data_IF_406796678069
#
_entry.id   IF_406796678069
#
_cell.length_a   1.000
_cell.length_b   1.000
_cell.length_c   1.000
_cell.angle_alpha   90.00
_cell.angle_beta   90.00
_cell.angle_gamma   90.00
#
_symmetry.space_group_name_H-M   'P 1'
#
loop_
_entity.id
_entity.type
_entity.pdbx_description
1 polymer ?
#
# COMPACT_ATOMS: atom_id res chain seq x y z
N UNK A 1 -21.77 13.60 -9.98
CA UNK A 1 -21.55 13.03 -8.52
C UNK A 1 -21.16 11.20 -8.96
N UNK A 2 -21.59 10.80 -9.38
CA UNK A 2 -21.36 9.40 -9.74
C UNK A 2 -19.95 9.11 -10.45
N UNK A 3 -19.58 10.20 -11.50
CA UNK A 3 -17.59 10.06 -12.14
C UNK A 3 -17.41 9.99 -10.71
N UNK A 4 -17.22 10.66 -10.04
CA UNK A 4 -16.41 11.18 -8.73
C UNK A 4 -16.04 10.19 -7.91
N UNK A 5 -17.29 9.60 -7.60
CA UNK A 5 -17.59 8.10 -7.08
C UNK A 5 -16.66 7.21 -7.51
N UNK A 6 -16.76 7.00 -8.98
CA UNK A 6 -15.94 5.88 -9.77
C UNK A 6 -14.28 6.48 -9.73
N UNK A 7 -13.71 7.86 -9.91
CA UNK A 7 -12.77 7.96 -9.88
C UNK A 7 -11.97 8.29 -8.73
N UNK A 8 -12.75 8.28 -7.43
CA UNK A 8 -12.30 7.68 -6.12
C UNK A 8 -11.94 6.38 -5.64
N UNK A 9 -13.11 5.41 -5.83
CA UNK A 9 -12.88 4.53 -5.82
C UNK A 9 -11.51 3.55 -6.53
N UNK A 10 -11.50 3.84 -8.18
CA UNK A 10 -10.32 3.74 -8.94
C UNK A 10 -8.80 4.13 -8.06
N UNK A 11 -8.96 5.60 -7.93
CA UNK A 11 -7.76 5.87 -7.04
C UNK A 11 -7.18 4.78 -5.77
N UNK A 12 -8.49 4.76 -4.72
CA UNK A 12 -8.24 3.43 -3.97
C UNK A 12 -7.70 2.09 -4.67
N UNK A 13 -8.24 1.70 -5.43
CA UNK A 13 -7.82 0.24 -6.22
C UNK A 13 -6.09 0.67 -6.62
N UNK A 14 -5.92 1.80 -7.25
CA UNK A 14 -4.14 2.22 -7.06
C UNK A 14 -3.39 2.44 -6.81
N UNK A 15 -4.44 2.58 -5.53
CA UNK A 15 -3.36 2.43 -4.25
C UNK A 15 -3.08 1.19 -3.49
N UNK A 16 -3.76 0.65 -3.67
CA UNK A 16 -3.88 -0.90 -3.28
C UNK A 16 -2.79 -1.66 -4.35
N UNK A 17 -3.02 -1.65 -5.33
CA UNK A 17 -1.83 -2.22 -6.44
C UNK A 17 -0.52 -1.74 -6.28
N UNK A 18 -0.24 -0.56 -6.05
CA UNK A 18 0.89 -0.13 -5.85
C UNK A 18 1.61 -0.38 -4.30
N UNK A 19 0.80 -0.56 -3.26
CA UNK A 19 1.46 -1.10 -2.58
C UNK A 19 1.72 -2.88 -2.10
N UNK A 20 0.88 -3.27 -3.13
CA UNK A 20 0.89 -5.05 -4.05
C UNK A 20 2.63 -5.04 -4.79
N UNK A 21 2.42 -4.02 -5.41
CA UNK A 21 3.65 -3.60 -6.18
C UNK A 21 5.00 -3.66 -5.16
N UNK A 22 5.06 -2.88 -4.74
CA UNK A 22 6.22 -2.54 -3.62
C UNK A 22 6.94 -3.43 -3.05
N UNK A 23 5.29 -3.81 -1.77
CA UNK A 23 5.62 -5.76 -1.24
C UNK A 23 6.13 -6.62 -1.37
N UNK A 24 6.00 -6.27 -3.22
CA UNK A 24 6.64 -7.81 -3.93
C UNK A 24 7.96 -7.60 -4.39
N UNK A 25 8.47 -6.43 -4.59
CA UNK A 25 10.01 -5.47 -4.73
C UNK A 25 10.78 -6.04 -3.48
N UNK A 26 10.33 -5.88 -2.54
CA UNK A 26 10.81 -5.35 -1.52
C UNK A 26 11.31 -6.70 -0.99
N UNK A 27 10.09 -8.24 -1.13
CA UNK A 27 10.46 -9.43 -1.13
C UNK A 27 11.53 -10.03 -1.98
N UNK A 28 11.77 -9.79 -3.66
CA UNK A 28 12.23 -10.04 -4.08
C UNK A 28 13.81 -9.54 -3.62
N UNK A 29 13.88 -8.31 -3.11
CA UNK A 29 15.39 -7.24 -2.67
C UNK A 29 15.50 -8.51 -1.28
N UNK A 30 14.84 -9.09 -0.50
CA UNK A 30 15.22 -9.56 0.57
C UNK A 30 16.04 -11.22 0.03
N UNK A 31 15.18 -11.72 -1.04
CA UNK A 31 14.92 -13.13 -1.45
C UNK A 31 17.00 -13.03 -1.92
N UNK A 32 16.88 -11.75 -2.89
CA UNK A 32 17.95 -12.10 -3.63
C UNK A 32 20.17 -11.82 -2.57
N UNK A 33 19.64 -11.94 -1.09
CA UNK A 33 20.05 -12.07 -0.33
C UNK A 33 21.14 -10.59 0.10
N UNK A 34 20.35 -9.42 -0.46
CA UNK A 34 20.63 -8.25 -0.36
C UNK A 34 20.73 -7.73 1.47
N UNK A 35 19.54 -8.38 1.94
CA UNK A 35 19.49 -8.31 3.38
C UNK A 35 19.02 -9.31 4.22
N UNK A 36 20.35 -10.32 5.17
CA UNK A 36 20.00 -11.15 5.47
C UNK A 36 20.31 -10.61 7.41
N UNK A 37 19.59 -11.74 8.03
CA UNK A 37 19.16 -11.72 9.54
C UNK A 37 18.47 -10.39 9.88
N UNK A 38 19.11 -9.34 11.14
CA UNK A 38 18.50 -8.45 12.11
C UNK A 38 17.93 -7.33 10.70
N UNK A 39 18.77 -7.13 9.81
CA UNK A 39 18.59 -5.64 8.72
C UNK A 39 17.63 -6.32 7.97
N UNK A 40 16.92 -7.63 7.59
CA UNK A 40 15.96 -8.10 6.81
C UNK A 40 14.70 -7.44 7.79
N UNK A 41 14.93 -7.83 8.95
CA UNK A 41 13.76 -8.17 10.21
C UNK A 41 13.28 -6.52 10.28
N UNK A 42 14.32 -5.80 10.20
CA UNK A 42 14.28 -4.45 10.65
C UNK A 42 13.75 -3.86 9.34
N UNK A 43 14.21 -3.87 8.26
CA UNK A 43 13.23 -3.34 7.14
C UNK A 43 12.02 -4.07 6.84
N UNK A 44 11.76 -5.18 7.56
CA UNK A 44 10.37 -6.10 7.05
C UNK A 44 9.35 -4.69 7.96
N UNK A 45 10.03 -4.49 8.98
CA UNK A 45 9.08 -3.33 10.48
C UNK A 45 9.10 -2.12 10.12
N UNK A 46 10.32 -1.93 9.36
CA UNK A 46 9.81 0.01 8.48
C UNK A 46 9.18 -0.30 7.31
N UNK A 47 9.64 -0.90 6.69
CA UNK A 47 8.53 -1.59 5.54
C UNK A 47 7.04 -1.62 5.96
N UNK A 48 6.71 -2.36 6.49
CA UNK A 48 5.39 -1.99 7.06
C UNK A 48 4.72 -1.27 8.25
N UNK A 49 5.36 -0.72 8.64
CA UNK A 49 4.82 0.68 9.54
C UNK A 49 5.27 1.72 8.68
N UNK A 50 6.00 2.20 8.10
CA UNK A 50 6.12 3.49 7.30
C UNK A 50 5.79 3.60 5.88
N UNK A 51 5.58 2.41 5.46
CA UNK A 51 4.69 2.35 3.92
C UNK A 51 3.68 1.89 4.24
N UNK A 52 3.46 0.54 3.99
CA UNK A 52 2.69 -0.39 3.95
C UNK A 52 1.15 -0.11 4.64
N UNK A 53 1.38 0.27 5.73
CA UNK A 53 0.06 0.83 6.65
C UNK A 53 -0.60 2.13 6.37
N UNK A 54 0.58 2.98 5.87
CA UNK A 54 -0.05 4.32 5.31
C UNK A 54 -0.71 4.29 4.37
N UNK A 55 0.05 3.51 3.04
CA UNK A 55 -0.71 3.52 2.12
C UNK A 55 -2.49 2.37 1.97
N UNK A 56 -2.96 1.79 3.04
CA UNK A 56 -3.85 0.69 3.37
C UNK A 56 -4.66 1.95 4.29
N UNK A 57 -4.09 2.93 4.89
CA UNK A 57 -4.88 3.89 4.81
C UNK A 57 -6.01 4.71 4.34
N UNK A 58 -4.58 5.53 3.41
CA UNK A 58 -4.83 6.54 2.09
C UNK A 58 -5.41 5.53 1.31
N UNK A 59 -5.83 4.47 1.01
CA UNK A 59 -6.54 3.25 0.29
C UNK A 59 -8.23 3.48 1.32
N UNK A 60 -8.09 2.73 2.09
CA UNK A 60 -9.55 3.00 3.26
C UNK A 60 -9.93 4.78 3.53
N UNK A 61 -9.46 5.58 3.35
CA UNK A 61 -9.55 7.03 3.67
C UNK A 61 -10.45 7.13 2.29
N UNK A 62 -9.92 7.11 1.17
CA UNK A 62 -10.14 7.14 -0.31
C UNK A 62 -11.63 6.53 -0.55
N UNK A 63 -12.21 5.33 -0.61
CA UNK A 63 -13.14 4.47 -0.20
C UNK A 63 -14.40 5.16 0.49
N UNK A 64 -13.60 5.31 1.99
CA UNK A 64 -14.86 5.90 2.91
C UNK A 64 -15.14 7.15 2.19
N UNK A 65 -14.96 8.06 1.53
CA UNK A 65 -15.07 9.50 0.66
C UNK A 65 -15.99 8.57 0.11
N UNK A 66 -15.42 8.13 -1.29
CA UNK A 66 -16.25 7.47 -2.19
C UNK A 66 -17.79 7.03 -1.68
N UNK A 67 -17.75 6.40 -0.87
CA UNK A 67 -19.10 5.89 0.30
C UNK A 67 -20.05 6.82 0.59
N UNK A 68 -19.36 7.99 1.39
CA UNK A 68 -19.75 9.05 2.06
C UNK A 68 -20.60 10.05 1.50
N UNK A 69 -19.98 10.01 -0.12
CA UNK A 69 -20.51 11.43 -0.57
C UNK A 69 -21.77 10.82 -1.74
N UNK A 70 -22.79 10.16 -0.93
CA UNK A 70 -24.09 9.64 -1.29
C UNK A 70 -25.08 10.75 -0.93
#
# INVERSE_FOLDING_TARGET
MLFMKSELSSAAAAIRNAEAQLSRTAAELADAGLWAGQDADRFQDDWRNSVRAPLQTAAGIVDSVAFITL
#
